data_IF_390154882948
#
_entry.id   IF_390154882948
#
_cell.length_a   1.000
_cell.length_b   1.000
_cell.length_c   1.000
_cell.angle_alpha   90.00
_cell.angle_beta   90.00
_cell.angle_gamma   90.00
#
_symmetry.space_group_name_H-M   'P 1'
#
loop_
_entity.id
_entity.type
_entity.pdbx_description
1 polymer ?
#
# COMPACT_ATOMS: atom_id res chain seq x y z
N UNK A 1 -0.17 11.20 -4.54
CA UNK A 1 0.29 11.54 -3.52
C UNK A 1 -0.15 12.47 -2.60
N UNK A 2 -1.28 13.09 -2.65
CA UNK A 2 -2.31 14.14 -2.02
C UNK A 2 -2.30 13.35 -0.96
N UNK A 3 -2.91 11.94 -0.57
CA UNK A 3 -3.26 11.52 0.89
C UNK A 3 -2.28 11.35 1.63
N UNK A 4 -1.22 10.94 0.95
CA UNK A 4 -0.03 10.22 1.55
C UNK A 4 0.97 11.68 2.56
N UNK A 5 1.12 12.68 1.42
CA UNK A 5 1.04 14.08 2.17
C UNK A 5 0.03 14.13 3.41
N UNK A 6 -1.23 14.36 2.95
CA UNK A 6 -2.20 14.13 4.37
C UNK A 6 -1.74 13.70 5.89
N UNK A 7 -1.28 12.37 5.60
CA UNK A 7 -1.53 11.34 6.61
C UNK A 7 0.39 11.47 7.02
N UNK A 8 1.19 12.21 6.39
CA UNK A 8 2.59 11.96 6.28
C UNK A 8 3.38 13.12 6.29
N UNK A 9 2.83 14.24 6.33
CA UNK A 9 2.93 15.83 6.08
C UNK A 9 3.72 16.01 4.90
N UNK A 10 3.89 17.34 4.74
CA UNK A 10 4.32 17.65 3.60
C UNK A 10 5.68 17.41 2.75
N UNK A 11 6.46 16.73 3.44
CA UNK A 11 8.00 16.20 2.94
C UNK A 11 7.94 14.88 2.69
N UNK A 12 6.33 14.74 2.72
CA UNK A 12 6.53 13.03 2.14
C UNK A 12 5.06 12.77 0.90
N UNK A 13 4.99 12.18 -0.08
CA UNK A 13 5.96 11.45 -0.32
C UNK A 13 7.35 11.86 -0.73
N UNK A 14 8.39 10.80 -0.44
CA UNK A 14 9.53 11.55 -1.13
C UNK A 14 9.73 11.42 -2.57
N UNK A 15 9.54 10.23 -2.86
CA UNK A 15 9.11 9.83 -4.67
C UNK A 15 7.53 10.00 -4.82
N UNK A 16 7.58 10.78 -6.23
CA UNK A 16 6.57 11.07 -6.50
C UNK A 16 5.49 9.56 -7.12
N UNK A 17 4.19 9.71 -6.95
CA UNK A 17 2.82 8.75 -7.63
C UNK A 17 3.88 7.83 -9.14
N UNK A 18 3.97 8.74 -10.01
CA UNK A 18 4.17 8.17 -11.38
C UNK A 18 5.57 7.46 -10.98
N UNK A 19 6.65 8.14 -10.31
CA UNK A 19 8.29 7.16 -10.31
C UNK A 19 8.06 6.20 -9.52
N UNK A 20 7.31 6.48 -8.38
CA UNK A 20 6.75 4.70 -7.66
C UNK A 20 5.86 3.60 -8.63
N UNK A 21 5.05 4.28 -9.24
CA UNK A 21 4.00 3.65 -10.67
C UNK A 21 5.33 2.98 -11.40
N UNK A 22 6.27 3.71 -11.79
CA UNK A 22 7.32 3.12 -12.75
C UNK A 22 7.80 1.76 -12.41
N UNK A 23 8.92 1.76 -10.90
CA UNK A 23 9.63 1.26 -9.84
C UNK A 23 8.75 0.16 -10.05
N UNK A 24 7.76 0.48 -9.42
CA UNK A 24 6.77 -1.28 -8.79
C UNK A 24 6.55 -1.87 -10.34
N UNK A 25 6.42 -0.99 -11.59
CA UNK A 25 6.02 -1.55 -13.12
C UNK A 25 7.22 -2.61 -13.47
N UNK A 26 8.94 -1.91 -13.05
CA UNK A 26 9.59 -2.71 -13.43
C UNK A 26 9.71 -4.25 -12.53
N UNK A 27 8.70 -4.83 -11.26
CA UNK A 27 8.96 -5.83 -10.90
C UNK A 27 8.18 -7.03 -11.95
N UNK A 28 8.87 -8.37 -12.03
CA UNK A 28 8.47 -9.21 -13.04
C UNK A 28 6.93 -9.61 -12.53
N UNK A 29 6.98 -9.35 -11.40
CA UNK A 29 5.63 -10.74 -10.93
C UNK A 29 4.17 -9.01 -10.53
N UNK A 30 4.31 -7.93 -11.27
CA UNK A 30 3.26 -6.96 -11.07
C UNK A 30 3.04 -7.10 -12.65
N UNK A 31 1.60 -7.42 -12.55
CA UNK A 31 0.41 -7.44 -13.73
C UNK A 31 -0.29 -6.12 -13.97
N UNK A 32 -0.20 -5.38 -13.31
CA UNK A 32 -0.97 -3.68 -12.81
C UNK A 32 -1.33 -3.11 -12.07
N UNK A 33 -0.57 -1.72 -12.47
CA UNK A 33 -1.07 -0.81 -11.18
C UNK A 33 -2.15 0.11 -11.26
N UNK A 34 -2.59 0.53 -10.45
CA UNK A 34 -3.57 1.09 -10.72
C UNK A 34 -3.65 2.24 -9.78
N UNK A 35 -3.47 3.87 -10.09
CA UNK A 35 -3.60 4.53 -9.16
C UNK A 35 -4.80 5.44 -8.85
N UNK A 36 -4.94 5.53 -7.31
CA UNK A 36 -6.20 6.77 -6.70
C UNK A 36 -5.90 7.50 -6.01
N UNK A 37 -7.00 8.57 -5.74
CA UNK A 37 -6.96 9.76 -5.10
C UNK A 37 -7.95 9.92 -4.18
N UNK A 38 -8.81 8.40 -3.61
CA UNK A 38 -9.51 8.44 -2.47
C UNK A 38 -8.89 8.46 -1.35
N UNK A 39 -9.45 8.51 -0.17
CA UNK A 39 -8.73 8.35 1.51
C UNK A 39 -8.26 7.08 1.00
N UNK A 40 -9.45 5.97 0.62
CA UNK A 40 -9.11 4.41 0.75
C UNK A 40 -9.71 3.66 -0.41
N UNK A 41 -8.77 2.80 -0.34
CA UNK A 41 -9.33 1.84 -1.97
C UNK A 41 -10.09 1.28 -2.02
N UNK A 42 -11.27 1.36 -1.44
CA UNK A 42 -12.75 0.47 -0.96
C UNK A 42 -13.37 0.59 -2.39
N UNK A 43 -13.28 1.48 -3.28
CA UNK A 43 -14.24 1.50 -4.45
C UNK A 43 -13.73 1.06 -5.94
N UNK A 44 -12.03 0.80 -5.32
CA UNK A 44 -11.32 -0.38 -6.31
C UNK A 44 -11.26 -1.69 -5.53
N UNK A 45 -11.56 -2.03 -4.60
CA UNK A 45 -11.47 -3.33 -3.98
C UNK A 45 -13.10 -4.42 -4.26
N UNK A 46 -13.98 -2.78 -4.17
CA UNK A 46 -15.72 -3.38 -4.82
C UNK A 46 -15.61 -3.74 -6.40
N UNK A 47 -14.71 -2.82 -6.85
CA UNK A 47 -15.08 -3.41 -8.53
C UNK A 47 -14.10 -4.00 -8.77
N UNK A 48 -12.85 -4.52 -7.93
CA UNK A 48 -12.26 -5.77 -8.77
C UNK A 48 -12.65 -6.40 -8.48
N UNK A 49 -13.28 -6.76 -7.70
CA UNK A 49 -13.46 -8.21 -6.58
C UNK A 49 -12.60 -8.79 -6.31
N UNK A 50 -11.29 -9.04 -5.34
CA UNK A 50 -9.93 -10.03 -5.55
C UNK A 50 -10.54 -11.03 -4.61
N UNK A 51 -10.13 -12.51 -5.03
CA UNK A 51 -10.04 -13.60 -4.61
C UNK A 51 -8.86 -12.88 -3.16
N UNK A 52 -7.77 -12.44 -3.12
CA UNK A 52 -7.14 -12.65 -2.39
C UNK A 52 -6.70 -10.71 -2.16
N UNK A 53 -6.56 -10.27 -0.49
CA UNK A 53 -6.49 -8.71 -0.52
C UNK A 53 -5.29 -9.31 0.41
N UNK A 54 -3.78 -8.87 -0.06
CA UNK A 54 -2.91 -8.89 1.10
C UNK A 54 -2.16 -7.84 1.59
N UNK A 55 -2.14 -7.57 2.58
CA UNK A 55 -1.34 -6.31 3.43
C UNK A 55 -0.15 -6.69 4.43
N UNK A 56 0.81 -6.05 4.02
CA UNK A 56 1.87 -5.90 5.33
C UNK A 56 1.64 -5.10 6.75
N UNK A 57 2.32 -5.64 7.47
CA UNK A 57 2.22 -5.17 8.91
C UNK A 57 1.43 -5.76 10.17
N UNK A 58 1.91 -4.96 11.26
CA UNK A 58 1.05 -5.91 12.43
C UNK A 58 -0.20 -5.37 12.35
N UNK A 59 -1.19 -5.69 11.61
CA UNK A 59 -2.57 -4.99 11.29
C UNK A 59 -3.21 -6.14 11.94
N UNK A 60 -4.78 -6.36 12.39
CA UNK A 60 -5.62 -7.12 12.55
C UNK A 60 -6.51 -7.23 11.27
N UNK A 61 -7.01 -8.41 11.30
CA UNK A 61 -7.69 -8.55 10.01
C UNK A 61 -9.21 -7.38 9.81
N UNK A 62 -9.64 -7.36 10.76
CA UNK A 62 -11.07 -6.48 11.13
C UNK A 62 -10.45 -4.93 10.48
N UNK A 63 -8.82 -4.26 11.13
CA UNK A 63 -8.59 -3.17 10.33
C UNK A 63 -8.11 -2.88 9.08
N UNK A 64 -8.57 -3.73 8.32
CA UNK A 64 -8.21 -3.67 7.01
C UNK A 64 -9.21 -3.57 6.04
N UNK A 65 -8.90 -2.12 5.49
CA UNK A 65 -10.55 -1.85 4.55
C UNK A 65 -10.53 -2.66 3.56
N UNK A 66 -11.33 -2.45 3.32
CA UNK A 66 -12.14 -4.27 2.49
C UNK A 66 -12.33 -5.20 2.56
N UNK A 67 -11.55 -5.46 3.89
CA UNK A 67 -12.15 -6.96 4.38
C UNK A 67 -13.02 -7.72 4.32
N UNK A 68 -14.43 -7.11 4.94
CA UNK A 68 -15.73 -7.46 4.58
C UNK A 68 -16.21 -7.94 3.41
N UNK A 69 -15.63 -6.55 2.33
CA UNK A 69 -16.13 -6.97 1.01
C UNK A 69 -15.88 -8.23 0.44
N UNK A 70 -13.90 -8.35 0.48
CA UNK A 70 -13.66 -9.65 0.02
C UNK A 70 -13.87 -10.86 0.71
N UNK A 71 -14.35 -10.90 1.72
CA UNK A 71 -15.04 -11.96 2.62
C UNK A 71 -16.26 -12.09 2.49
N UNK A 72 -17.05 -11.14 2.09
CA UNK A 72 -18.20 -11.51 1.94
C UNK A 72 -18.38 -11.85 0.00
N UNK A 73 -17.51 -11.79 -0.51
CA UNK A 73 -17.55 -12.31 -2.09
C UNK A 73 -16.32 -13.68 -1.90
N UNK A 74 -16.14 -14.35 -0.96
CA UNK A 74 -15.72 -15.64 -0.94
C UNK A 74 -14.23 -15.66 -0.94
N UNK A 75 -13.75 -14.42 -0.97
CA UNK A 75 -12.28 -14.04 -1.00
C UNK A 75 -11.74 -14.32 0.12
N UNK A 76 -10.32 -13.66 0.34
CA UNK A 76 -9.60 -14.27 1.78
C UNK A 76 -8.64 -12.94 1.83
N UNK A 77 -8.25 -12.63 2.96
CA UNK A 77 -7.32 -11.40 3.67
C UNK A 77 -6.42 -11.53 4.27
N UNK A 78 -4.96 -11.44 3.48
CA UNK A 78 -3.89 -12.24 4.36
C UNK A 78 -3.08 -10.85 4.73
N UNK A 79 -2.51 -11.05 5.60
CA UNK A 79 -1.28 -10.10 6.61
C UNK A 79 0.02 -10.52 6.38
N UNK A 80 0.79 -9.87 5.46
CA UNK A 80 2.10 -10.21 5.26
C UNK A 80 3.28 -9.79 6.36
N UNK A 81 4.08 -10.59 6.90
CA UNK A 81 5.20 -9.80 8.35
C UNK A 81 5.61 -8.64 7.20
N UNK A 82 5.88 -8.23 8.42
CA UNK A 82 7.15 -6.92 7.87
C UNK A 82 8.54 -7.65 8.25
N UNK A 83 9.20 -7.68 7.10
CA UNK A 83 10.95 -7.48 7.16
C UNK A 83 11.57 -6.17 7.91
N UNK A 84 12.40 -6.78 9.21
CA UNK A 84 12.77 -5.77 10.19
C UNK A 84 13.74 -5.59 9.25
N UNK A 85 14.23 -3.85 9.73
CA UNK A 85 15.22 -2.81 9.06
C UNK A 85 14.82 -2.35 7.73
N UNK A 86 13.92 -2.49 7.01
CA UNK A 86 13.42 -2.03 5.80
C UNK A 86 12.16 -1.28 6.03
N UNK A 87 12.86 0.45 5.91
CA UNK A 87 11.58 1.63 5.94
C UNK A 87 12.13 2.55 5.22
N UNK A 88 10.89 3.11 4.15
CA UNK A 88 11.44 5.02 3.62
C UNK A 88 12.22 5.39 5.28
N UNK A 89 11.50 5.65 6.33
CA UNK A 89 12.09 6.64 7.41
C UNK A 89 13.52 5.71 7.81
N UNK A 90 13.91 5.00 8.11
CA UNK A 90 15.01 4.31 8.35
C UNK A 90 16.11 4.94 7.27
N UNK A 91 15.78 4.31 5.55
CA UNK A 91 16.76 4.91 4.85
C UNK A 91 17.07 6.44 4.95
N UNK A 92 15.85 7.40 5.57
CA UNK A 92 16.40 8.39 5.23
C UNK A 92 17.19 9.18 6.04
N UNK A 93 16.92 8.70 7.54
CA UNK A 93 17.96 8.72 8.61
C UNK A 93 19.21 8.53 8.49
N UNK A 94 19.11 7.21 8.22
CA UNK A 94 20.34 6.74 7.28
C UNK A 94 21.38 7.91 6.62
N UNK A 95 20.80 8.50 5.79
CA UNK A 95 21.47 9.38 4.75
C UNK A 95 21.46 10.78 5.32
N UNK A 96 21.07 11.13 6.48
CA UNK A 96 20.73 12.21 7.46
C UNK A 96 22.09 11.99 8.18
N UNK A 97 22.21 10.97 9.07
CA UNK A 97 23.10 10.67 10.23
C UNK A 97 24.43 10.58 9.66
N UNK A 98 24.29 10.20 8.63
CA UNK A 98 25.97 9.32 7.63
C UNK A 98 26.20 10.85 7.13
#
# INVERSE_FOLDING_TARGET
DKSIKQIKGEKKPIIDEKSRALLLASLTFVDAIILFSQETPIDLITAIKPDFLAKGGDYKINEIVGQKIVQKNGGHVIIIPLIEGFSSSKIINKIKND
#
